data_IF_959135838570
#
_entry.id   IF_959135838570
#
_cell.length_a   1.000
_cell.length_b   1.000
_cell.length_c   1.000
_cell.angle_alpha   90.00
_cell.angle_beta   90.00
_cell.angle_gamma   90.00
#
_symmetry.space_group_name_H-M   'P 1'
#
loop_
_entity.id
_entity.type
_entity.pdbx_description
1 polymer ?
#
# COMPACT_ATOMS: atom_id res chain seq x y z
N UNK A 1 5.12 32.41 3.72
CA UNK A 1 6.21 31.70 2.96
C UNK A 1 6.51 30.45 4.09
N UNK A 2 6.17 29.29 2.83
CA UNK A 2 5.76 27.56 4.00
C UNK A 2 7.32 27.01 3.98
N UNK A 3 7.91 27.19 4.61
CA UNK A 3 9.58 26.38 5.06
C UNK A 3 8.84 24.81 5.05
N UNK A 4 8.04 24.28 5.00
CA UNK A 4 7.74 23.08 5.35
C UNK A 4 7.32 22.21 4.06
N UNK A 5 7.27 20.70 4.06
CA UNK A 5 6.86 20.21 2.65
C UNK A 5 5.43 20.45 1.86
N UNK A 6 5.19 20.81 0.52
CA UNK A 6 4.18 20.58 -0.07
C UNK A 6 3.84 19.29 -0.34
N UNK A 7 2.27 18.78 -0.20
CA UNK A 7 1.56 17.41 -0.30
C UNK A 7 2.31 16.68 -1.44
N UNK A 8 2.99 17.52 -2.65
CA UNK A 8 3.63 16.99 -3.78
C UNK A 8 4.63 16.56 -3.75
N UNK A 9 5.20 17.16 -2.99
CA UNK A 9 7.20 16.92 -2.49
C UNK A 9 6.96 15.57 -1.26
N UNK A 10 6.21 15.34 -0.11
CA UNK A 10 5.69 14.41 0.59
C UNK A 10 5.22 13.21 -0.14
N UNK A 11 4.73 13.79 -1.30
CA UNK A 11 4.28 12.05 -1.77
C UNK A 11 5.57 11.72 -2.81
N UNK A 12 6.11 12.85 -3.49
CA UNK A 12 7.70 12.17 -4.27
C UNK A 12 8.73 11.50 -3.38
N UNK A 13 8.85 11.73 -1.86
CA UNK A 13 9.83 11.12 -0.66
C UNK A 13 8.99 10.11 -0.89
N UNK A 14 7.45 9.56 -0.32
CA UNK A 14 6.48 8.47 -0.40
C UNK A 14 7.46 7.20 -1.41
N UNK A 15 7.22 8.32 -2.25
CA UNK A 15 7.49 7.23 -3.60
C UNK A 15 9.29 6.37 -3.74
N UNK A 16 9.65 7.27 -2.86
CA UNK A 16 11.39 6.83 -3.13
C UNK A 16 11.61 5.92 -2.16
N UNK A 17 11.31 6.43 -0.84
CA UNK A 17 10.68 5.54 0.50
C UNK A 17 10.23 3.73 -0.55
N UNK A 18 8.77 4.13 -0.86
CA UNK A 18 8.71 2.65 -1.14
C UNK A 18 9.21 2.41 -2.43
N UNK A 19 10.03 2.69 -3.15
CA UNK A 19 10.97 2.05 -3.84
C UNK A 19 12.26 1.22 -2.63
N UNK A 20 13.07 2.12 -2.30
CA UNK A 20 13.61 1.43 -1.16
C UNK A 20 12.80 0.29 -0.17
N UNK A 21 11.93 0.30 -0.29
CA UNK A 21 11.27 -1.12 1.04
C UNK A 21 10.93 -0.67 1.93
N UNK A 22 11.09 1.51 2.40
CA UNK A 22 10.83 1.64 3.41
C UNK A 22 9.89 1.72 3.99
N UNK A 23 9.67 1.33 5.53
CA UNK A 23 7.79 1.90 6.00
C UNK A 23 7.88 3.26 6.27
N UNK A 24 6.40 3.85 5.61
CA UNK A 24 6.04 4.74 6.21
C UNK A 24 4.91 5.24 6.81
N UNK A 25 4.83 6.05 8.12
CA UNK A 25 4.18 6.42 9.38
C UNK A 25 2.76 6.76 8.54
N UNK A 26 1.63 6.71 8.27
CA UNK A 26 0.36 7.36 7.99
C UNK A 26 -0.23 7.49 9.85
N UNK A 27 -0.89 8.99 9.82
CA UNK A 27 -1.92 9.26 10.22
C UNK A 27 -3.41 9.16 9.74
N UNK A 28 -4.47 8.51 10.18
CA UNK A 28 -5.75 8.49 9.66
C UNK A 28 -7.13 8.58 10.45
N UNK A 29 -7.16 9.74 11.30
CA UNK A 29 -8.08 10.37 12.23
C UNK A 29 -6.74 10.13 13.07
N UNK A 30 -7.14 9.17 14.18
CA UNK A 30 -6.91 8.91 15.42
C UNK A 30 -6.06 8.00 15.51
N UNK A 31 -6.17 6.56 14.27
CA UNK A 31 -5.43 5.42 13.85
C UNK A 31 -3.71 5.99 13.35
N UNK A 32 -2.89 5.03 13.59
CA UNK A 32 -1.29 4.81 13.69
C UNK A 32 -0.92 4.12 12.65
N UNK A 33 -0.44 4.24 11.51
CA UNK A 33 -0.30 2.66 10.66
C UNK A 33 1.30 2.88 10.36
N UNK A 34 1.86 1.79 10.16
CA UNK A 34 3.00 1.58 9.64
C UNK A 34 2.72 0.44 7.99
N UNK A 35 3.25 1.45 6.84
CA UNK A 35 3.08 0.65 5.54
C UNK A 35 4.24 0.64 4.73
N UNK A 36 4.48 -0.95 4.40
CA UNK A 36 5.79 -1.17 3.38
C UNK A 36 4.95 -1.33 2.36
N UNK A 37 5.53 -1.11 0.96
CA UNK A 37 4.97 -2.05 -0.09
C UNK A 37 5.72 -3.61 0.27
N UNK A 38 4.39 -4.86 -0.52
CA UNK A 38 4.96 -5.83 -0.36
C UNK A 38 6.10 -6.10 -1.01
N UNK A 39 6.53 -5.84 -2.61
CA UNK A 39 7.55 -6.10 -3.27
C UNK A 39 9.02 -5.56 -2.67
N UNK A 40 9.11 -4.84 -1.91
CA UNK A 40 10.42 -3.95 -2.08
C UNK A 40 10.97 -4.27 -0.79
N UNK A 41 9.96 -4.19 0.57
CA UNK A 41 10.40 -4.66 1.96
C UNK A 41 11.31 -5.41 1.98
N UNK A 42 12.24 -5.43 2.94
CA UNK A 42 13.23 -6.16 3.30
C UNK A 42 13.16 -7.15 4.58
N UNK A 43 13.52 -8.51 4.49
CA UNK A 43 13.19 -9.45 6.23
C UNK A 43 13.30 -8.80 7.50
N UNK A 44 14.20 -8.26 7.44
CA UNK A 44 14.46 -7.33 8.64
C UNK A 44 13.69 -6.20 8.95
N UNK A 45 13.02 -5.09 7.69
CA UNK A 45 11.87 -4.27 7.56
C UNK A 45 10.30 -5.05 8.38
N UNK A 46 9.86 -6.30 7.76
CA UNK A 46 9.13 -7.31 7.57
C UNK A 46 9.29 -7.70 9.11
N UNK A 47 10.26 -8.50 9.56
CA UNK A 47 10.25 -8.86 10.88
C UNK A 47 10.18 -7.56 11.89
N UNK A 48 10.36 -6.68 12.21
CA UNK A 48 10.09 -5.12 12.76
C UNK A 48 8.56 -5.23 12.48
N UNK A 49 8.36 -4.82 11.79
CA UNK A 49 6.26 -4.42 11.52
C UNK A 49 5.81 -5.91 12.39
N UNK A 50 5.79 -7.07 12.02
CA UNK A 50 5.60 -7.97 12.78
C UNK A 50 5.78 -8.34 14.54
N UNK A 51 6.68 -7.74 14.89
CA UNK A 51 6.78 -7.64 16.38
C UNK A 51 5.77 -6.25 17.10
N UNK A 52 5.25 -5.68 16.15
CA UNK A 52 4.60 -3.91 16.45
C UNK A 52 3.14 -4.85 16.49
N UNK A 53 2.54 -5.79 15.69
CA UNK A 53 1.19 -6.22 15.80
C UNK A 53 0.99 -7.25 14.51
N UNK A 54 -0.32 -7.47 14.51
CA UNK A 54 -1.07 -8.93 13.47
C UNK A 54 -0.49 -7.31 11.85
N UNK A 55 -0.14 -8.24 10.96
CA UNK A 55 0.12 -7.38 9.72
C UNK A 55 -0.49 -8.13 8.72
N UNK A 56 -1.59 -6.96 8.07
CA UNK A 56 -2.26 -7.22 7.00
C UNK A 56 -1.55 -6.95 6.00
N UNK A 57 -2.49 -8.03 5.02
CA UNK A 57 -1.77 -7.79 3.19
C UNK A 57 -2.41 -6.66 2.73
N UNK A 58 -2.79 -5.71 2.13
CA UNK A 58 -3.83 -5.61 0.76
C UNK A 58 -3.11 -5.48 -0.70
N UNK A 59 -4.22 -6.03 -1.40
CA UNK A 59 -3.77 -6.41 -2.62
C UNK A 59 -5.35 -5.74 -3.34
N UNK A 60 -5.24 -5.62 -4.49
CA UNK A 60 -6.27 -5.27 -5.43
C UNK A 60 -7.17 -6.40 -5.69
N UNK A 61 -8.43 -5.49 -6.07
CA UNK A 61 -9.82 -7.07 -6.06
C UNK A 61 -9.30 -7.46 -7.15
N UNK A 62 -8.46 -7.23 -8.47
CA UNK A 62 -8.40 -8.41 -9.62
C UNK A 62 -7.51 -9.54 -9.03
N UNK A 63 -6.70 -8.97 -8.31
CA UNK A 63 -5.69 -10.27 -7.87
C UNK A 63 -6.05 -10.81 -6.75
N UNK A 64 -7.08 -10.50 -5.66
CA UNK A 64 -8.00 -11.28 -5.17
C UNK A 64 -8.83 -12.06 -6.15
N UNK A 65 -9.89 -11.46 -7.29
CA UNK A 65 -10.37 -12.70 -7.85
C UNK A 65 -9.02 -13.96 -8.73
N UNK A 66 -8.14 -13.10 -8.78
CA UNK A 66 -7.06 -14.36 -9.40
C UNK A 66 -6.99 -15.42 -8.38
N UNK A 67 -6.89 -14.94 -7.34
CA UNK A 67 -6.53 -15.95 -5.99
C UNK A 67 -8.03 -16.42 -5.38
N UNK A 68 -9.19 -16.69 -5.94
CA UNK A 68 -10.32 -16.64 -5.46
C UNK A 68 -10.37 -16.51 -4.07
N UNK A 69 -10.18 -15.07 -3.50
CA UNK A 69 -10.80 -14.43 -2.24
C UNK A 69 -11.36 -13.54 -2.59
N UNK A 70 -11.84 -12.60 -1.68
CA UNK A 70 -12.98 -11.70 -1.20
C UNK A 70 -12.09 -10.07 -1.14
N UNK A 71 -12.66 -9.90 -2.83
CA UNK A 71 -12.38 -7.78 -2.30
C UNK A 71 -13.20 -7.39 -1.07
N UNK A 72 -12.88 -7.44 0.25
CA UNK A 72 -13.90 -6.82 1.01
C UNK A 72 -14.19 -5.50 1.43
N UNK A 73 -13.58 -4.75 0.84
CA UNK A 73 -13.47 -3.36 0.59
C UNK A 73 -13.73 -3.09 -0.40
N UNK A 74 -14.67 -3.57 -1.62
CA UNK A 74 -15.04 -3.04 -2.48
C UNK A 74 -13.75 -3.60 -4.10
N UNK A 75 -12.90 -2.65 -3.87
CA UNK A 75 -12.20 -2.39 -4.19
C UNK A 75 -10.35 -2.81 -4.34
N UNK A 76 -10.36 -3.06 -2.98
CA UNK A 76 -9.40 -4.10 -2.55
C UNK A 76 -9.51 -5.25 -1.83
N UNK A 77 -8.58 -5.96 -1.51
CA UNK A 77 -8.93 -7.13 -0.70
C UNK A 77 -7.11 -6.86 0.63
N UNK A 78 -8.30 -6.96 1.72
CA UNK A 78 -6.98 -6.87 3.44
C UNK A 78 -7.40 -8.16 3.39
N UNK A 79 -6.19 -9.23 4.13
CA UNK A 79 -5.77 -10.11 4.11
C UNK A 79 -5.49 -10.31 5.52
N UNK A 80 -5.32 -10.90 6.67
CA UNK A 80 -4.27 -11.32 7.49
C UNK A 80 -3.51 -11.89 6.72
N UNK A 81 -2.26 -11.78 7.44
CA UNK A 81 -0.56 -12.65 7.40
C UNK A 81 -0.92 -13.68 8.30
N UNK A 82 -1.30 -15.38 7.95
CA UNK A 82 -0.82 -15.94 9.20
C UNK A 82 0.43 -15.68 9.61
N UNK A 83 1.01 -16.17 11.20
CA UNK A 83 1.70 -16.00 11.73
C UNK A 83 3.62 -16.87 11.49
N UNK A 84 2.71 -18.45 10.73
CA UNK A 84 3.95 -19.22 10.06
C UNK A 84 3.77 -18.62 8.96
N UNK A 85 3.57 -17.68 8.14
CA UNK A 85 4.05 -17.08 6.93
C UNK A 85 5.06 -16.46 6.89
N UNK A 86 5.88 -16.31 5.88
CA UNK A 86 6.94 -14.71 5.34
C UNK A 86 6.74 -14.30 4.59
N UNK A 87 7.95 -13.81 4.42
CA UNK A 87 8.08 -13.04 3.31
C UNK A 87 8.21 -13.19 1.50
N UNK A 88 8.03 -14.88 1.64
CA UNK A 88 8.08 -15.59 0.44
C UNK A 88 6.74 -15.73 0.35
N UNK A 89 5.79 -15.76 1.10
CA UNK A 89 4.37 -15.91 0.75
C UNK A 89 3.53 -14.68 0.79
N UNK A 90 4.01 -13.68 1.10
CA UNK A 90 4.11 -12.17 0.89
C UNK A 90 4.21 -11.90 -0.88
N UNK A 91 5.37 -12.33 -1.35
CA UNK A 91 5.75 -11.78 -2.37
C UNK A 91 4.77 -13.27 -3.16
N UNK A 92 4.49 -14.20 -3.12
CA UNK A 92 3.84 -15.38 -3.98
C UNK A 92 2.52 -14.84 -3.69
N UNK A 93 1.78 -13.81 -3.03
CA UNK A 93 0.59 -13.76 -3.06
C UNK A 93 -0.17 -12.51 -3.78
N UNK A 94 1.13 -11.41 -3.74
CA UNK A 94 1.56 -10.08 -4.47
C UNK A 94 1.76 -10.25 -5.72
N UNK A 95 2.77 -10.59 -6.35
CA UNK A 95 3.36 -11.27 -7.78
C UNK A 95 2.15 -12.69 -8.32
N UNK A 96 1.56 -12.09 -9.68
CA UNK A 96 0.94 -12.89 -10.44
C UNK A 96 2.12 -14.18 -11.31
N UNK A 97 3.40 -13.32 -11.55
CA UNK A 97 4.46 -13.99 -12.46
C UNK A 97 4.74 -15.56 -11.36
N UNK A 98 4.54 -15.60 -10.16
CA UNK A 98 4.63 -17.01 -9.39
C UNK A 98 3.21 -17.67 -9.15
N UNK A 99 2.51 -17.56 -9.92
CA UNK A 99 0.91 -17.97 -9.95
C UNK A 99 1.05 -20.03 -10.29
N UNK A 100 1.85 -19.80 -11.45
CA UNK A 100 2.03 -21.21 -12.01
C UNK A 100 3.58 -22.14 -11.02
N UNK A 101 4.26 -21.68 -10.33
CA UNK A 101 5.13 -21.70 -9.35
C UNK A 101 4.68 -22.33 -7.90
N UNK A 102 3.44 -21.69 -7.65
CA UNK A 102 2.78 -21.58 -6.28
C UNK A 102 1.45 -21.43 -6.32
N UNK A 103 0.32 -23.12 -7.14
CA UNK A 103 -1.26 -22.54 -7.47
C UNK A 103 -2.11 -22.40 -6.14
N UNK A 104 -1.27 -22.87 -5.27
CA UNK A 104 -1.73 -23.31 -3.80
C UNK A 104 -1.67 -22.51 -2.78
N UNK A 105 -1.97 -21.30 -2.41
CA UNK A 105 -1.20 -19.80 -1.85
C UNK A 105 -2.18 -19.73 -0.70
N UNK A 106 -3.42 -20.05 -0.63
CA UNK A 106 -4.27 -20.14 0.37
C UNK A 106 -4.19 -21.29 1.54
N UNK A 107 -5.37 -21.45 2.54
CA UNK A 107 -6.33 -20.65 2.40
C UNK A 107 -5.97 -19.56 2.87
N UNK A 108 -7.02 -18.43 2.59
CA UNK A 108 -6.59 -16.65 3.00
C UNK A 108 -7.56 -16.33 4.04
N UNK A 109 -7.29 -15.25 4.64
CA UNK A 109 -8.51 -15.05 5.86
C UNK A 109 -8.61 -13.14 5.20
N UNK A 110 -9.91 -12.92 5.17
CA UNK A 110 -10.07 -11.59 4.32
C UNK A 110 -10.29 -11.08 5.98
N UNK A 111 -10.10 -10.24 6.17
CA UNK A 111 -10.53 -9.04 6.77
C UNK A 111 -11.98 -8.00 6.58
N UNK A 112 -12.73 -8.16 7.63
CA UNK A 112 -13.67 -7.69 7.24
C UNK A 112 -14.09 -6.18 8.32
N UNK A 113 -14.38 -5.50 7.60
CA UNK A 113 -14.95 -4.13 8.62
C UNK A 113 -13.93 -3.33 8.64
N UNK A 114 -13.57 -1.74 9.46
CA UNK A 114 -13.05 -0.64 9.27
C UNK A 114 -12.77 -0.01 8.68
N UNK A 115 -11.52 1.04 9.10
CA UNK A 115 -11.50 1.79 7.32
C UNK A 115 -10.39 1.37 6.64
N UNK A 116 -10.58 1.43 5.28
CA UNK A 116 -9.39 0.78 4.04
C UNK A 116 -8.60 1.64 3.54
N UNK A 117 -8.93 2.87 3.93
CA UNK A 117 -8.27 4.21 3.36
C UNK A 117 -6.91 4.02 3.22
N UNK A 118 -5.83 4.05 4.39
CA UNK A 118 -4.43 3.66 4.76
C UNK A 118 -4.20 2.45 3.49
N UNK A 119 -4.87 1.50 3.49
CA UNK A 119 -4.40 0.66 2.69
C UNK A 119 -4.60 0.87 1.19
N UNK A 120 -5.79 1.17 0.60
CA UNK A 120 -6.03 2.32 -0.66
C UNK A 120 -5.02 3.47 -1.19
N UNK A 121 -4.34 3.60 -0.05
CA UNK A 121 -3.33 4.84 -0.29
C UNK A 121 -2.67 3.85 -0.77
N UNK A 122 -1.79 2.91 -0.05
CA UNK A 122 -0.73 2.14 0.00
C UNK A 122 -1.01 1.79 -1.22
N UNK A 123 -1.60 1.35 -1.76
CA UNK A 123 -1.71 0.63 -3.14
C UNK A 123 -1.86 1.94 -4.05
N UNK A 124 -2.37 2.82 -3.63
CA UNK A 124 -2.21 3.33 -4.77
C UNK A 124 -0.55 4.16 -4.81
N UNK A 125 0.16 4.57 -4.08
CA UNK A 125 1.51 4.63 -3.78
C UNK A 125 2.31 3.90 -4.50
N UNK A 126 1.95 2.12 -4.36
CA UNK A 126 2.69 1.51 -4.95
C UNK A 126 2.53 1.58 -6.24
N UNK A 127 1.46 1.94 -7.43
CA UNK A 127 1.11 2.33 -8.45
C UNK A 127 1.83 3.77 -9.32
N UNK A 128 1.81 4.63 -8.49
CA UNK A 128 2.83 5.51 -8.48
C UNK A 128 4.15 5.46 -8.67
N UNK A 129 5.04 4.76 -7.60
CA UNK A 129 5.96 4.33 -7.49
C UNK A 129 6.72 3.05 -8.48
N UNK A 130 5.52 2.74 -9.57
CA UNK A 130 5.74 1.80 -10.67
C UNK A 130 6.34 0.31 -10.16
N UNK A 131 5.80 0.06 -8.79
CA UNK A 131 5.81 -1.26 -7.90
C UNK A 131 4.31 -2.00 -8.11
N UNK A 132 4.91 -3.50 -7.71
CA UNK A 132 3.25 -4.51 -7.83
C UNK A 132 2.14 -3.70 -6.79
N UNK A 133 0.81 -3.56 -7.18
CA UNK A 133 0.06 -2.79 -6.36
C UNK A 133 -0.20 -3.89 -4.83
N UNK A 134 0.53 -4.33 -4.26
CA UNK A 134 0.41 -4.71 -3.14
C UNK A 134 1.50 -3.90 -1.66
N UNK A 135 0.73 -4.04 -0.82
CA UNK A 135 1.65 -3.57 0.50
C UNK A 135 0.67 -4.11 1.59
N UNK A 136 2.11 -4.35 2.92
CA UNK A 136 1.49 -4.37 4.00
C UNK A 136 1.22 -3.16 5.05
N UNK A 137 0.31 -3.59 6.03
CA UNK A 137 0.19 -2.83 7.10
C UNK A 137 0.26 -3.03 8.06
N UNK A 138 0.56 -2.62 9.25
CA UNK A 138 0.20 -2.65 10.82
C UNK A 138 -0.23 -1.45 11.30
N UNK A 139 -1.24 -1.77 12.24
CA UNK A 139 -1.73 -0.58 13.21
C UNK A 139 -0.82 -0.49 14.45
N UNK A 140 -0.87 0.72 14.41
CA UNK A 140 0.92 0.83 15.66
C UNK A 140 -0.14 1.99 16.88
N UNK A 141 -1.31 2.07 16.58
CA UNK A 141 -2.33 3.08 17.97
C UNK A 141 -1.93 3.24 19.03
N UNK A 142 -1.84 1.73 19.53
CA UNK A 142 -1.21 1.75 20.97
C UNK A 142 0.04 1.80 21.72
N UNK A 143 0.79 2.00 20.78
CA UNK A 143 2.45 1.79 20.74
C UNK A 143 2.96 3.37 20.59
N UNK A 144 4.15 3.50 21.74
CA UNK A 144 4.95 4.63 21.17
C UNK A 144 6.45 4.47 20.44
N UNK A 145 5.85 4.81 19.25
CA UNK A 145 7.25 4.64 17.85
C UNK A 145 8.07 5.72 17.81
N UNK A 146 8.79 5.57 18.11
CA UNK A 146 9.94 6.92 17.94
C UNK A 146 10.58 6.49 16.87
N UNK A 147 10.79 7.60 16.06
CA UNK A 147 11.71 8.03 15.05
C UNK A 147 10.90 7.43 13.77
N UNK A 148 10.08 7.98 13.76
CA UNK A 148 8.95 8.43 12.57
C UNK A 148 8.01 9.37 12.44
N UNK A 149 7.95 9.79 11.35
CA UNK A 149 7.25 10.96 11.43
C UNK A 149 5.51 10.62 10.53
N UNK A 150 5.19 10.82 11.17
CA UNK A 150 3.49 10.38 11.19
C UNK A 150 2.87 11.25 10.06
N UNK A 151 2.45 10.69 8.68
CA UNK A 151 2.07 11.85 7.56
C UNK A 151 0.15 11.68 7.48
N UNK A 152 -0.24 12.54 7.91
CA UNK A 152 -1.41 12.66 7.98
C UNK A 152 -2.07 12.14 6.80
N UNK A 153 -3.01 11.48 6.53
CA UNK A 153 -3.32 10.78 5.45
C UNK A 153 -4.66 11.71 4.63
N UNK A 154 -5.33 12.58 5.30
CA UNK A 154 -6.18 13.52 4.74
C UNK A 154 -5.27 14.81 3.82
N UNK A 155 -4.33 15.37 4.25
CA UNK A 155 -4.03 16.21 3.58
C UNK A 155 -2.94 15.83 2.03
N UNK A 156 -2.70 14.33 1.50
CA UNK A 156 -2.41 13.60 0.36
C UNK A 156 -3.39 12.97 0.03
N UNK A 157 -4.63 11.81 0.22
CA UNK A 157 -5.38 11.49 -0.07
C UNK A 157 -5.56 11.93 -1.60
N UNK A 158 -6.39 12.39 -1.45
CA UNK A 158 -7.00 13.47 -2.54
C UNK A 158 -5.66 13.44 -3.68
N UNK A 159 -4.66 13.98 -3.18
CA UNK A 159 -3.64 13.60 -4.60
C UNK A 159 -3.59 12.46 -5.65
N UNK A 160 -3.28 11.60 -3.98
CA UNK A 160 -2.80 10.47 -4.29
C UNK A 160 -4.05 9.43 -5.09
N UNK A 161 -5.53 9.59 -4.62
CA UNK A 161 -6.08 8.89 -5.33
C UNK A 161 -6.76 9.30 -6.74
N UNK A 162 -6.76 10.88 -6.76
CA UNK A 162 -7.12 11.52 -7.91
C UNK A 162 -6.45 12.46 -8.68
N UNK A 163 -5.30 11.49 -9.55
CA UNK A 163 -3.74 12.31 -9.77
C UNK A 163 -4.46 12.77 -11.41
N UNK A 164 -5.81 12.48 -11.71
CA UNK A 164 -5.86 13.23 -12.96
C UNK A 164 -6.41 14.60 -12.57
N UNK A 165 -6.83 14.85 -11.42
CA UNK A 165 -7.24 16.01 -10.86
C UNK A 165 -6.25 17.83 -10.81
N UNK A 166 -4.81 17.01 -11.07
CA UNK A 166 -3.57 17.94 -11.05
C UNK A 166 -3.50 18.24 -12.83
N UNK A 167 -3.60 17.64 -13.69
CA UNK A 167 -3.50 17.34 -15.10
C UNK A 167 -3.89 18.34 -15.43
N UNK A 168 -3.28 19.82 -16.15
CA UNK A 168 -3.58 20.34 -16.70
C UNK A 168 -2.96 20.69 -18.34
N UNK A 169 -4.05 20.93 -19.19
CA UNK A 169 -3.67 20.55 -20.95
C UNK A 169 -2.63 21.53 -21.01
N UNK A 170 -1.81 21.22 -21.60
CA UNK A 170 -0.37 22.12 -21.57
C UNK A 170 -0.42 22.26 -23.32
N UNK A 171 -0.62 21.08 -24.24
CA UNK A 171 -0.45 21.30 -25.97
C UNK A 171 -1.74 20.65 -26.29
N UNK A 172 -2.79 20.77 -27.50
CA UNK A 172 -3.51 19.85 -27.83
C UNK A 172 -3.06 19.80 -29.34
N UNK A 173 -3.38 18.84 -29.95
CA UNK A 173 -3.38 18.58 -31.60
C UNK A 173 -4.23 18.14 -32.44
N UNK A 174 -4.53 18.40 -33.22
CA UNK A 174 -5.65 17.50 -34.16
C UNK A 174 -5.06 16.93 -35.11
N UNK A 175 -4.76 15.76 -34.86
CA UNK A 175 -4.76 14.77 -35.57
C UNK A 175 -5.67 13.97 -36.79
N UNK A 176 -5.87 14.35 -37.86
CA UNK A 176 -6.77 14.14 -38.62
C UNK A 176 -6.84 12.21 -38.62
N UNK A 177 -7.92 11.73 -38.59
CA UNK A 177 -8.43 10.55 -38.83
C UNK A 177 -8.18 10.44 -40.59
N UNK A 178 -7.36 9.61 -41.16
CA UNK A 178 -7.76 9.15 -42.89
C UNK A 178 -8.46 7.89 -43.00
#
# INVERSE_FOLDING_TARGET
>A
MTIGLTASEIIARIRSDFRMGVAVAFLSGEEKWLVAPAETITLSRFTGMRKLGSIELAITDWRAQTLSTWATDGDIARLAIPEDKGLDWIHSVSDPSDDFNAPLKGPFTPIFGGKADVHRTALAICKMAHLIPSAIAVNVSNQDIKGFDFIDLEKISSLILNPSSQLTEVSAANVPLQ
#
